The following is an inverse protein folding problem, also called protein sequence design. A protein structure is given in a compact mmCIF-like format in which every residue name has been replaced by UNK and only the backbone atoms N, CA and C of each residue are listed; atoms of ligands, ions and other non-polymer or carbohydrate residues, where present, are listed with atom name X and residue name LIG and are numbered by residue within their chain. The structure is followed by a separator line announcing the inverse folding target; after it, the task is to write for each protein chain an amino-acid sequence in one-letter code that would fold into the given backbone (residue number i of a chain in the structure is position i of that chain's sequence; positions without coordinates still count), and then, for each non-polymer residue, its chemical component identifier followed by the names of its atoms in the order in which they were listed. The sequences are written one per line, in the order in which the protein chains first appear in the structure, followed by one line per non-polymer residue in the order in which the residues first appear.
data_IF_913062512990
#
_entry.id   IF_913062512990
#
_cell.length_a   1.000
_cell.length_b   1.000
_cell.length_c   1.000
_cell.angle_alpha   90.00
_cell.angle_beta   90.00
_cell.angle_gamma   90.00
#
_symmetry.space_group_name_H-M   'P 1'
#
loop_
_entity.id
_entity.type
_entity.pdbx_description
1 polymer ?
#
# COMPACT_ATOMS: atom_id res chain seq x y z
N UNK A 1 22.38 -17.13 40.95
CA UNK A 1 21.06 -17.16 40.37
C UNK A 1 20.13 -15.75 39.98
N UNK A 2 20.16 -15.41 38.76
CA UNK A 2 18.94 -15.54 38.06
C UNK A 2 18.18 -14.02 37.41
N UNK A 3 19.01 -12.90 37.06
CA UNK A 3 17.65 -11.94 36.59
C UNK A 3 17.96 -12.20 34.94
N UNK A 4 17.30 -13.56 34.85
CA UNK A 4 16.76 -13.05 33.30
C UNK A 4 15.78 -12.43 33.12
N UNK A 5 15.61 -11.22 32.56
CA UNK A 5 14.98 -10.86 32.29
C UNK A 5 13.48 -11.25 31.25
N UNK A 6 12.29 -11.27 31.88
CA UNK A 6 11.21 -11.62 30.90
C UNK A 6 11.39 -11.06 29.85
N UNK A 7 11.78 -11.46 29.03
CA UNK A 7 11.89 -11.02 27.44
C UNK A 7 10.50 -12.18 26.86
N UNK A 8 8.98 -11.40 27.33
CA UNK A 8 7.83 -11.19 26.75
C UNK A 8 7.83 -11.97 25.46
N UNK A 9 7.56 -13.14 25.21
CA UNK A 9 7.74 -13.90 23.64
C UNK A 9 6.64 -12.98 23.26
N UNK A 10 5.42 -13.06 23.57
CA UNK A 10 3.83 -12.34 22.49
C UNK A 10 4.49 -11.33 21.92
N UNK A 11 5.59 -10.32 22.41
CA UNK A 11 5.89 -9.08 21.62
C UNK A 11 6.76 -9.61 20.06
N UNK A 12 7.49 -10.79 20.33
CA UNK A 12 8.05 -11.31 19.02
C UNK A 12 7.25 -11.68 17.87
N UNK A 13 6.40 -12.10 18.52
CA UNK A 13 4.81 -12.69 17.28
C UNK A 13 3.49 -12.03 17.36
N UNK A 14 3.89 -10.37 17.15
CA UNK A 14 2.39 -10.00 16.54
C UNK A 14 2.43 -10.12 14.89
N UNK A 15 1.22 -10.57 14.59
CA UNK A 15 1.39 -10.97 13.38
C UNK A 15 1.57 -9.35 12.63
N UNK A 16 1.15 -8.80 13.09
CA UNK A 16 0.77 -7.47 12.56
C UNK A 16 2.40 -6.52 12.50
N UNK A 17 2.86 -6.89 13.44
CA UNK A 17 4.38 -6.56 13.39
C UNK A 17 4.75 -6.86 12.38
N UNK A 18 4.70 -8.28 12.24
CA UNK A 18 5.66 -8.74 11.07
C UNK A 18 5.17 -8.65 9.74
N UNK A 19 3.87 -8.15 10.04
CA UNK A 19 3.67 -7.04 8.08
C UNK A 19 4.17 -5.89 7.97
N UNK A 20 3.92 -5.14 8.99
CA UNK A 20 4.63 -3.51 9.25
C UNK A 20 6.23 -3.81 8.30
N UNK A 21 6.87 -4.94 9.22
CA UNK A 21 8.76 -5.17 8.45
C UNK A 21 8.71 -6.06 7.28
N UNK A 22 7.39 -6.62 7.24
CA UNK A 22 7.92 -6.93 6.07
C UNK A 22 7.70 -6.30 4.47
N UNK A 23 6.68 -5.14 4.56
CA UNK A 23 6.28 -4.05 3.99
C UNK A 23 7.57 -3.30 3.71
N UNK A 24 8.08 -2.78 4.89
CA UNK A 24 9.13 -2.09 4.72
C UNK A 24 10.38 -2.49 4.09
N UNK A 25 11.13 -4.07 3.85
CA UNK A 25 11.56 -5.04 3.28
C UNK A 25 11.11 -5.05 2.05
N UNK A 26 9.51 -5.00 1.91
CA UNK A 26 8.92 -5.31 0.22
C UNK A 26 9.71 -4.06 -0.54
N UNK A 27 9.41 -2.74 -0.21
CA UNK A 27 9.74 -1.82 -0.40
C UNK A 27 11.31 -1.01 -0.54
N UNK A 28 12.10 -1.90 -0.05
CA UNK A 28 13.52 -1.36 -0.05
C UNK A 28 13.77 -2.28 -1.28
N UNK A 29 13.18 -3.56 -1.26
CA UNK A 29 14.03 -4.51 -2.44
C UNK A 29 13.15 -3.93 -3.80
N UNK A 30 11.93 -3.78 -3.51
CA UNK A 30 11.33 -3.35 -4.94
C UNK A 30 11.88 -2.49 -5.73
N UNK A 31 12.08 -1.07 -4.94
CA UNK A 31 13.08 0.02 -5.12
C UNK A 31 14.14 -0.23 -6.00
N UNK A 32 15.23 -1.04 -5.33
CA UNK A 32 16.03 -1.98 -5.85
C UNK A 32 16.05 -2.16 -7.35
N UNK A 33 15.48 -3.33 -6.83
CA UNK A 33 15.07 -4.09 -8.54
C UNK A 33 14.56 -3.26 -9.19
N UNK A 34 13.95 -2.42 -9.25
CA UNK A 34 13.35 -1.93 -10.45
C UNK A 34 14.82 -0.47 -11.06
N UNK A 35 14.96 0.08 -9.65
CA UNK A 35 16.42 0.89 -10.23
C UNK A 35 18.00 -0.09 -10.97
N UNK A 36 17.38 -1.21 -10.67
CA UNK A 36 18.87 -2.21 -11.38
C UNK A 36 18.43 -2.82 -12.41
N UNK A 37 17.01 -2.49 -13.01
CA UNK A 37 16.46 -3.38 -14.01
C UNK A 37 16.65 -4.82 -13.75
N UNK A 38 16.43 -5.53 -12.86
CA UNK A 38 16.25 -6.79 -12.09
C UNK A 38 15.06 -7.32 -11.63
N UNK A 39 13.81 -6.42 -12.13
CA UNK A 39 12.68 -6.93 -11.85
C UNK A 39 12.27 -8.27 -12.54
N UNK A 40 12.65 -9.12 -13.60
CA UNK A 40 12.78 -10.01 -13.94
C UNK A 40 13.20 -11.35 -13.00
N UNK A 41 13.59 -10.98 -12.05
CA UNK A 41 14.49 -11.97 -10.87
C UNK A 41 12.94 -12.23 -9.67
N UNK A 42 11.89 -11.30 -9.90
CA UNK A 42 10.94 -11.39 -9.09
C UNK A 42 9.51 -12.05 -9.72
N UNK A 43 9.63 -13.18 -9.41
CA UNK A 43 8.45 -13.84 -10.36
C UNK A 43 6.95 -13.21 -10.33
N UNK A 44 6.21 -13.28 -11.77
CA UNK A 44 4.83 -12.67 -11.44
C UNK A 44 3.64 -13.35 -10.66
N UNK A 45 3.75 -14.54 -10.14
CA UNK A 45 3.01 -15.17 -8.80
C UNK A 45 3.27 -13.96 -7.60
N UNK A 46 4.01 -13.50 -7.08
CA UNK A 46 4.74 -13.02 -6.32
C UNK A 46 4.13 -11.20 -6.24
N UNK A 47 4.94 -11.06 -7.19
CA UNK A 47 3.73 -9.90 -7.73
C UNK A 47 2.37 -9.15 -7.63
N UNK A 48 1.84 -10.59 -8.01
CA UNK A 48 0.46 -10.74 -7.80
C UNK A 48 -0.23 -11.08 -6.71
N UNK A 49 0.48 -11.56 -5.74
CA UNK A 49 0.29 -11.62 -4.25
C UNK A 49 0.31 -10.21 -3.83
N UNK A 50 1.43 -9.33 -3.99
CA UNK A 50 1.74 -8.13 -3.29
C UNK A 50 0.76 -7.48 -4.23
N UNK A 51 0.29 -7.34 -4.85
CA UNK A 51 -0.70 -6.24 -5.65
C UNK A 51 -2.15 -6.57 -4.89
N UNK A 52 -2.42 -8.12 -5.02
CA UNK A 52 -3.75 -8.22 -4.40
C UNK A 52 -3.92 -8.02 -2.77
N UNK A 53 -2.89 -8.47 -2.02
CA UNK A 53 -2.59 -8.16 -0.74
C UNK A 53 -2.94 -6.34 -0.30
N UNK A 54 -1.86 -5.39 -1.15
CA UNK A 54 -2.57 -4.37 -0.67
C UNK A 54 -3.36 -3.45 -1.33
N UNK A 55 -4.19 -3.80 -2.88
CA UNK A 55 -5.46 -3.60 -2.50
C UNK A 55 -6.62 -3.57 -1.55
N UNK A 56 -6.20 -5.05 -1.36
CA UNK A 56 -7.70 -5.54 -0.46
C UNK A 56 -7.57 -4.94 1.29
N UNK A 57 -6.19 -4.96 1.73
CA UNK A 57 -5.98 -4.31 2.62
C UNK A 57 -6.43 -2.89 2.56
N UNK A 58 -5.85 -1.87 1.66
CA UNK A 58 -6.19 -0.75 1.60
C UNK A 58 -8.11 -0.50 1.28
N UNK A 59 -8.78 -1.27 0.43
CA UNK A 59 -10.07 -1.19 0.17
C UNK A 59 -10.67 -1.62 1.40
N UNK A 60 -10.14 -2.30 2.76
CA UNK A 60 -10.74 -2.52 3.90
C UNK A 60 -10.66 -1.22 4.79
N UNK A 61 -9.42 -0.89 4.58
CA UNK A 61 -9.05 0.53 5.32
C UNK A 61 -9.65 1.93 5.35
N UNK A 62 -10.04 1.91 3.72
CA UNK A 62 -10.70 3.07 2.86
C UNK A 62 -12.36 3.27 3.24
N UNK A 63 -12.84 1.75 3.54
CA UNK A 63 -14.50 1.79 3.66
C UNK A 63 -14.22 1.70 5.19
N UNK A 64 -13.96 0.82 6.22
CA UNK A 64 -14.18 1.30 7.84
C UNK A 64 -14.04 2.26 7.82
N UNK A 65 -13.25 3.41 7.82
CA UNK A 65 -13.01 4.75 8.31
C UNK A 65 -13.12 6.32 7.95
N UNK A 66 -13.63 6.95 9.20
CA UNK A 66 -13.62 8.37 9.01
C UNK A 66 -12.60 9.06 8.69
N UNK A 67 -11.31 8.15 7.96
CA UNK A 67 -10.32 9.34 7.34
C UNK A 67 -9.58 8.63 6.49
N UNK A 68 -9.71 9.40 5.37
CA UNK A 68 -9.34 8.99 3.84
C UNK A 68 -7.25 9.34 4.13
N UNK A 69 -7.05 8.34 3.72
CA UNK A 69 -5.17 8.17 3.74
C UNK A 69 -4.70 8.03 2.22
N UNK A 70 -4.02 8.65 1.60
CA UNK A 70 -3.02 8.24 0.29
C UNK A 70 -3.29 7.05 0.11
N UNK A 71 -3.41 6.40 -1.11
CA UNK A 71 -3.13 4.72 -1.53
C UNK A 71 -1.64 4.37 -1.80
N UNK A 72 -1.11 5.66 -1.87
CA UNK A 72 0.16 5.66 -2.96
C UNK A 72 1.16 6.17 -1.91
N UNK A 73 2.54 6.35 -2.06
CA UNK A 73 3.55 7.35 -1.40
C UNK A 73 4.14 8.25 -2.24
N UNK A 74 4.71 9.06 -1.64
CA UNK A 74 4.91 10.05 -2.28
C UNK A 74 4.70 11.72 -2.49
N UNK A 75 4.79 12.68 -3.09
CA UNK A 75 4.01 13.69 -3.49
C UNK A 75 3.79 13.70 -5.47
N UNK A 76 3.18 13.82 -5.42
CA UNK A 76 2.79 13.92 -6.85
C UNK A 76 3.21 12.74 -7.86
N UNK A 77 4.08 12.57 -8.63
CA UNK A 77 4.88 11.44 -9.80
C UNK A 77 6.04 10.73 -9.08
N UNK A 78 6.80 11.28 -8.15
CA UNK A 78 7.59 11.03 -7.26
C UNK A 78 8.17 9.71 -7.34
N UNK A 79 7.41 8.88 -6.82
CA UNK A 79 7.25 7.92 -6.36
C UNK A 79 6.57 6.87 -7.42
N UNK A 80 5.43 7.04 -8.02
CA UNK A 80 4.52 6.50 -8.70
C UNK A 80 4.54 7.32 -10.08
N UNK A 81 4.92 7.43 -11.12
CA UNK A 81 4.66 8.30 -12.53
C UNK A 81 2.83 7.71 -12.78
N UNK A 82 2.38 8.80 -13.94
CA UNK A 82 0.79 9.03 -13.83
C UNK A 82 0.85 7.43 -14.87
N UNK A 83 1.56 7.38 -15.45
CA UNK A 83 1.70 5.87 -16.54
C UNK A 83 1.60 4.72 -15.73
N UNK A 84 2.88 4.78 -15.26
CA UNK A 84 2.52 3.53 -14.07
C UNK A 84 1.70 3.30 -13.31
N UNK A 85 1.10 4.29 -12.59
CA UNK A 85 -0.32 3.77 -12.20
C UNK A 85 -1.73 3.59 -13.17
N UNK A 86 -1.90 4.33 -14.58
CA UNK A 86 -2.85 3.69 -15.40
C UNK A 86 -2.20 2.82 -15.99
N UNK A 87 -1.18 1.82 -16.06
CA UNK A 87 -0.79 0.92 -16.50
C UNK A 87 -1.31 -0.48 -15.49
N UNK A 88 -1.24 -0.47 -14.25
CA UNK A 88 -1.30 -1.29 -13.14
C UNK A 88 -2.75 -0.79 -12.88
N UNK A 89 -3.56 -0.13 -13.24
CA UNK A 89 -5.11 0.06 -12.84
C UNK A 89 -5.72 -0.41 -14.14
N UNK A 90 -5.04 -0.16 -15.19
CA UNK A 90 -5.88 -1.10 -16.47
C UNK A 90 -5.74 -2.50 -16.62
N UNK A 91 -4.55 -2.67 -15.78
CA UNK A 91 -4.48 -4.20 -15.56
C UNK A 91 -5.42 -5.18 -14.97
N UNK A 92 -5.16 -4.32 -13.44
CA UNK A 92 -6.19 -5.08 -12.84
C UNK A 92 -7.59 -5.19 -13.39
N UNK A 93 -8.51 -4.15 -13.71
CA UNK A 93 -9.78 -4.04 -14.26
C UNK A 93 -9.69 -4.77 -15.73
N UNK A 94 -8.81 -5.15 -16.22
CA UNK A 94 -8.65 -6.44 -17.51
C UNK A 94 -8.75 -7.66 -16.89
N UNK A 95 -8.37 -7.54 -15.74
CA UNK A 95 -7.75 -9.07 -14.78
C UNK A 95 -9.54 -9.12 -14.62
N UNK A 96 -10.02 -8.49 -13.63
CA UNK A 96 -11.66 -8.29 -13.69
C UNK A 96 -12.17 -8.45 -14.36
N UNK A 97 -12.24 -8.19 -15.29
CA UNK A 97 -13.56 -8.56 -16.66
C UNK A 97 -13.89 -7.36 -16.60
N UNK A 98 -13.90 -5.61 -15.71
CA UNK A 98 -14.31 -4.73 -15.96
C UNK A 98 -14.61 -4.07 -17.09
N UNK A 99 -15.39 -3.78 -17.86
CA UNK A 99 -15.26 -2.67 -19.01
C UNK A 99 -15.16 -1.42 -18.77
N UNK A 100 -15.35 -0.24 -19.45
CA UNK A 100 -15.20 1.42 -19.26
C UNK A 100 -16.14 1.48 -18.90
N UNK A 101 -17.88 0.50 -19.46
CA UNK A 101 -19.23 1.03 -19.09
C UNK A 101 -18.68 0.70 -17.09
N UNK A 102 -18.83 -0.22 -16.55
CA UNK A 102 -18.44 -0.29 -15.01
C UNK A 102 -17.80 0.36 -14.75
N UNK A 103 -16.91 0.81 -15.14
CA UNK A 103 -15.69 1.58 -14.24
C UNK A 103 -16.31 2.92 -14.00
N UNK A 104 -17.23 4.23 -15.28
CA UNK A 104 -17.99 5.08 -15.32
C UNK A 104 -19.00 5.06 -14.21
N UNK A 105 -19.62 3.76 -13.86
CA UNK A 105 -20.62 3.27 -12.80
C UNK A 105 -20.38 3.78 -11.68
N UNK A 106 -19.02 3.11 -11.34
CA UNK A 106 -18.14 2.88 -9.85
C UNK A 106 -18.17 4.88 -9.16
N UNK A 107 -16.67 4.95 -10.42
CA UNK A 107 -16.21 6.30 -10.46
C UNK A 107 -17.14 7.79 -10.01
N UNK A 108 -18.99 7.41 -10.59
CA UNK A 108 -19.71 8.46 -10.40
C UNK A 108 -19.73 8.22 -8.86
N UNK A 109 -20.03 7.71 -8.20
CA UNK A 109 -19.52 7.42 -6.59
C UNK A 109 -18.48 8.11 -5.91
N UNK A 110 -18.56 9.66 -5.81
CA UNK A 110 -17.47 10.56 -5.50
C UNK A 110 -17.85 9.99 -3.93
N UNK A 111 -16.79 9.59 -2.86
CA UNK A 111 -16.79 10.38 -1.45
C UNK A 111 -16.24 12.35 -2.04
N UNK A 112 -17.57 12.96 -1.43
CA UNK A 112 -17.39 14.33 -1.33
C UNK A 112 -15.51 14.92 -0.88
N UNK A 113 -15.07 14.27 -0.28
CA UNK A 113 -13.82 14.86 0.50
C UNK A 113 -12.83 14.14 0.23
N UNK A 114 -11.84 14.27 -0.31
CA UNK A 114 -10.02 14.44 -1.11
C UNK A 114 -9.95 15.91 -0.30
N UNK A 115 -9.69 16.45 0.84
CA UNK A 115 -8.78 17.35 0.99
C UNK A 115 -7.58 16.99 0.80
N UNK A 116 -6.77 18.10 0.13
CA UNK A 116 -5.30 18.38 0.02
C UNK A 116 -4.80 18.73 1.24
N UNK A 117 -4.69 17.61 2.40
CA UNK A 117 -3.89 18.10 3.59
C UNK A 117 -2.51 17.82 3.29
N UNK A 118 -1.23 18.83 3.46
CA UNK A 118 -0.48 18.75 3.40
C UNK A 118 0.58 17.95 4.11
N UNK A 119 1.32 17.94 3.64
CA UNK A 119 2.35 16.59 4.10
C UNK A 119 2.96 17.29 5.88
N UNK A 120 3.12 18.31 6.21
CA UNK A 120 3.32 19.07 7.35
C UNK A 120 2.84 18.89 8.13
N UNK A 121 1.30 18.45 8.43
CA UNK A 121 0.14 18.57 9.18
C UNK A 121 0.61 16.64 9.65
N UNK A 122 0.68 15.88 8.87
CA UNK A 122 0.77 14.23 9.59
C UNK A 122 1.99 14.00 10.56
N UNK A 123 3.09 15.23 10.62
CA UNK A 123 4.14 14.89 11.42
C UNK A 123 3.89 15.66 12.81
N UNK A 124 3.03 16.33 13.06
CA UNK A 124 2.22 17.30 14.52
C UNK A 124 1.26 16.01 15.42
N UNK A 125 0.30 15.06 14.67
CA UNK A 125 -0.32 14.44 15.42
C UNK A 125 0.21 13.24 16.34
N UNK A 126 1.20 12.78 16.22
CA UNK A 126 2.14 11.90 16.70
C UNK A 126 2.30 11.59 18.56
N UNK A 127 1.93 13.20 19.06
CA UNK A 127 2.35 13.46 20.48
C UNK A 127 0.65 14.00 20.95
N UNK A 128 0.20 13.40 21.56
CA UNK A 128 -0.39 13.71 22.73
C UNK A 128 -1.14 12.13 23.78
#
# INVERSE_FOLDING_TARGET
MSSSEDRNPDLENDPYAALERAADLIWDRSQRAVAERESDQISDATVAKLMTAAVKLYAAKADGGSRTFRPVLGDYDEVITPTEALTAVTEVLRALRLGPMEFGLWSRRRPEDYHDIPHSELVKTGKS
#
